data_IF_839569601595
#
_entry.id   IF_839569601595
#
_cell.length_a   1.000
_cell.length_b   1.000
_cell.length_c   1.000
_cell.angle_alpha   90.00
_cell.angle_beta   90.00
_cell.angle_gamma   90.00
#
_symmetry.space_group_name_H-M   'P 1'
#
loop_
_entity.id
_entity.type
_entity.pdbx_description
1 polymer ?
#
# COMPACT_ATOMS: atom_id res chain seq x y z
N UNK A 1 -18.74 15.92 15.67
CA UNK A 1 -20.07 15.15 15.86
C UNK A 1 -19.81 13.91 16.64
N UNK A 2 -19.67 13.72 18.11
CA UNK A 2 -19.29 12.46 18.79
C UNK A 2 -19.62 11.28 18.37
N UNK A 3 -18.95 10.12 18.31
CA UNK A 3 -19.89 8.89 18.29
C UNK A 3 -19.02 7.65 19.35
N UNK A 4 -19.41 7.37 20.65
CA UNK A 4 -18.89 6.58 21.08
C UNK A 4 -18.80 5.11 20.78
N UNK A 5 -17.89 4.63 20.91
CA UNK A 5 -17.46 3.10 21.51
C UNK A 5 -18.18 2.27 22.25
N UNK A 6 -18.16 1.46 21.50
CA UNK A 6 -18.93 0.14 22.04
C UNK A 6 -18.22 -1.03 21.89
N UNK A 7 -17.74 -1.52 22.90
CA UNK A 7 -16.36 -2.92 22.25
C UNK A 7 -17.43 -4.22 22.54
N UNK A 8 -17.48 -4.91 21.93
CA UNK A 8 -17.52 -6.46 21.81
C UNK A 8 -16.47 -7.52 21.82
N UNK A 9 -16.07 -8.61 22.74
CA UNK A 9 -15.28 -9.68 22.59
C UNK A 9 -15.63 -10.67 22.56
N UNK A 10 -15.52 -11.21 21.41
CA UNK A 10 -15.97 -12.55 21.01
C UNK A 10 -14.45 -13.57 20.73
N UNK A 11 -13.98 -14.46 21.55
CA UNK A 11 -13.06 -15.51 21.58
C UNK A 11 -12.81 -16.22 20.82
N UNK A 12 -11.64 -16.46 20.24
CA UNK A 12 -11.08 -17.92 19.33
C UNK A 12 -11.02 -19.43 20.20
N UNK A 13 -11.26 -20.13 19.30
CA UNK A 13 -10.57 -21.24 20.22
C UNK A 13 -9.51 -21.66 18.77
N UNK A 14 -8.20 -22.11 19.39
CA UNK A 14 -7.06 -22.78 18.71
C UNK A 14 -7.55 -24.38 18.37
N UNK A 15 -6.67 -24.93 17.45
CA UNK A 15 -6.94 -25.92 16.99
C UNK A 15 -5.53 -26.26 16.67
N UNK A 16 -4.81 -27.52 17.43
CA UNK A 16 -3.33 -27.80 17.89
C UNK A 16 -3.31 -28.93 16.54
N UNK A 17 -1.84 -29.18 16.27
CA UNK A 17 -2.28 -30.60 15.00
C UNK A 17 -1.25 -31.87 15.49
N UNK A 18 -2.19 -32.94 15.01
CA UNK A 18 -1.86 -34.20 14.99
C UNK A 18 -1.12 -34.58 13.80
N UNK A 19 0.43 -35.44 14.61
CA UNK A 19 1.07 -35.97 13.54
C UNK A 19 1.50 -37.17 13.67
N UNK A 20 1.22 -38.21 12.47
CA UNK A 20 1.66 -39.62 12.56
C UNK A 20 2.12 -40.51 11.17
N UNK A 21 3.38 -40.43 11.23
CA UNK A 21 3.59 -41.57 10.92
C UNK A 21 3.07 -42.24 9.52
N UNK A 22 4.77 -42.37 8.61
CA UNK A 22 4.40 -43.01 7.32
C UNK A 22 4.97 -44.67 7.47
N UNK A 23 4.08 -45.66 6.82
CA UNK A 23 4.33 -47.12 6.69
C UNK A 23 4.42 -47.14 5.59
N UNK A 24 5.69 -47.98 4.97
CA UNK A 24 5.85 -48.56 3.83
C UNK A 24 5.53 -49.92 3.50
N UNK A 25 5.00 -50.64 2.44
CA UNK A 25 4.74 -51.60 1.84
C UNK A 25 4.85 -51.69 0.16
N UNK A 26 5.67 -51.77 -0.11
CA UNK A 26 5.17 -52.39 -1.54
C UNK A 26 4.66 -53.53 -2.15
N UNK A 27 3.36 -53.55 -2.95
CA UNK A 27 2.87 -54.46 -3.82
C UNK A 27 2.70 -54.34 -4.93
N UNK A 28 3.07 -54.75 -5.75
CA UNK A 28 3.53 -54.66 -7.70
C UNK A 28 1.70 -54.57 -8.05
N UNK A 29 1.07 -54.21 -8.78
CA UNK A 29 0.71 -54.48 -9.75
C UNK A 29 0.33 -53.38 -11.11
N UNK A 30 1.07 -54.05 -12.01
CA UNK A 30 0.83 -53.19 -13.39
C UNK A 30 -0.71 -53.25 -13.89
N UNK A 31 -1.59 -52.11 -13.76
CA UNK A 31 -2.51 -52.24 -15.10
C UNK A 31 -2.42 -50.13 -15.40
N UNK A 32 -1.35 -50.57 -16.57
CA UNK A 32 -1.79 -49.09 -17.92
C UNK A 32 -3.14 -48.51 -17.81
N UNK A 33 -3.06 -47.70 -17.35
CA UNK A 33 -4.45 -46.52 -17.51
C UNK A 33 -3.67 -45.15 -17.49
N UNK A 34 -3.37 -45.11 -18.87
CA UNK A 34 -2.82 -43.49 -19.37
C UNK A 34 -3.37 -42.66 -18.31
N UNK A 35 -2.25 -42.27 -17.59
CA UNK A 35 -2.31 -40.54 -16.75
C UNK A 35 -2.86 -39.52 -17.94
N UNK A 36 -3.96 -39.42 -17.50
CA UNK A 36 -5.05 -37.92 -17.67
C UNK A 36 -3.89 -37.12 -17.13
N UNK A 37 -2.90 -36.08 -17.45
CA UNK A 37 -2.68 -35.47 -16.90
C UNK A 37 -3.93 -34.23 -16.63
N UNK A 38 -4.03 -34.36 -15.24
CA UNK A 38 -4.86 -33.57 -14.24
C UNK A 38 -4.52 -32.12 -14.96
N UNK A 39 -5.51 -31.17 -16.10
CA UNK A 39 -5.39 -29.87 -16.51
C UNK A 39 -5.32 -29.27 -15.01
N UNK A 40 -4.76 -28.58 -13.96
CA UNK A 40 -4.91 -27.75 -13.31
C UNK A 40 -5.81 -27.10 -14.23
N UNK A 41 -6.99 -26.55 -14.01
CA UNK A 41 -7.61 -25.86 -14.33
C UNK A 41 -7.18 -24.25 -13.82
N UNK A 42 -6.81 -23.78 -13.88
CA UNK A 42 -6.07 -22.44 -13.79
C UNK A 42 -7.72 -21.59 -14.04
N UNK A 43 -8.14 -20.80 -12.75
CA UNK A 43 -9.36 -20.00 -13.37
C UNK A 43 -8.48 -18.99 -14.02
N UNK A 44 -9.38 -18.79 -15.46
CA UNK A 44 -8.88 -17.25 -16.15
C UNK A 44 -8.51 -16.42 -15.10
N UNK A 45 -8.95 -15.81 -14.34
CA UNK A 45 -8.16 -14.53 -13.45
C UNK A 45 -6.78 -14.68 -12.88
N UNK A 46 -6.32 -15.82 -12.81
CA UNK A 46 -4.81 -16.03 -12.47
C UNK A 46 -4.49 -16.06 -13.37
N UNK A 47 -4.95 -16.51 -14.94
CA UNK A 47 -4.04 -16.18 -16.26
C UNK A 47 -3.70 -14.87 -16.42
N UNK A 48 -4.68 -14.13 -16.20
CA UNK A 48 -4.57 -12.89 -16.59
C UNK A 48 -3.99 -11.81 -15.72
N UNK A 49 -4.10 -12.13 -14.32
CA UNK A 49 -3.03 -11.95 -13.37
C UNK A 49 -1.59 -12.11 -13.54
N UNK A 50 -1.17 -12.95 -13.98
CA UNK A 50 0.10 -13.32 -14.79
C UNK A 50 0.62 -12.89 -15.54
N UNK A 51 -0.29 -12.67 -16.80
CA UNK A 51 -0.03 -11.85 -17.65
C UNK A 51 0.44 -10.50 -17.42
N UNK A 52 -0.48 -9.72 -16.67
CA UNK A 52 -0.55 -8.80 -15.73
C UNK A 52 0.88 -8.42 -15.06
N UNK A 53 0.90 -9.28 -14.15
CA UNK A 53 2.00 -9.32 -13.49
C UNK A 53 3.70 -8.94 -14.16
N UNK A 54 3.93 -10.00 -15.68
CA UNK A 54 4.87 -10.01 -16.41
C UNK A 54 4.68 -8.28 -17.34
N UNK A 55 3.39 -8.10 -17.37
CA UNK A 55 3.66 -6.84 -18.07
C UNK A 55 3.86 -5.63 -17.03
N UNK A 56 4.02 -5.94 -15.58
CA UNK A 56 4.25 -5.14 -14.20
C UNK A 56 5.69 -5.34 -14.59
N UNK A 57 5.96 -6.25 -14.57
CA UNK A 57 7.56 -6.15 -14.89
C UNK A 57 8.60 -5.59 -15.61
N UNK A 58 8.08 -5.55 -17.13
CA UNK A 58 8.35 -5.10 -17.80
C UNK A 58 8.30 -3.28 -17.78
N UNK A 59 6.86 -2.85 -17.29
CA UNK A 59 6.54 -1.66 -17.05
C UNK A 59 7.77 -1.13 -16.21
N UNK A 60 8.04 -1.94 -14.90
CA UNK A 60 8.97 -1.11 -14.04
C UNK A 60 10.47 -1.10 -14.47
N UNK A 61 10.95 -2.06 -15.48
CA UNK A 61 11.82 -2.38 -16.03
C UNK A 61 12.47 -1.61 -16.68
N UNK A 62 11.71 -0.50 -17.91
CA UNK A 62 12.31 0.37 -18.64
C UNK A 62 11.92 1.90 -18.39
N UNK A 63 11.22 2.34 -17.93
CA UNK A 63 11.30 3.59 -17.43
C UNK A 63 12.15 4.13 -16.15
N UNK A 64 12.67 5.59 -16.47
CA UNK A 64 13.47 6.00 -15.28
C UNK A 64 12.16 6.51 -14.20
N UNK A 65 12.66 6.31 -12.72
CA UNK A 65 10.91 7.09 -11.75
C UNK A 65 10.57 8.05 -12.57
N UNK A 66 10.81 9.27 -12.65
CA UNK A 66 10.56 10.38 -12.98
C UNK A 66 8.80 9.58 -14.45
N UNK A 67 9.27 9.29 -15.26
CA UNK A 67 8.76 8.76 -16.12
C UNK A 67 7.36 7.68 -15.47
N UNK A 68 7.74 6.82 -14.87
CA UNK A 68 7.17 6.44 -13.84
C UNK A 68 5.61 6.73 -12.97
N UNK A 69 6.28 7.75 -12.40
CA UNK A 69 5.56 8.97 -11.51
C UNK A 69 4.53 9.09 -13.07
N UNK A 70 4.49 10.03 -14.20
CA UNK A 70 3.77 10.58 -14.70
C UNK A 70 3.06 9.53 -15.54
N UNK A 71 3.07 8.44 -15.51
CA UNK A 71 2.68 7.57 -16.04
C UNK A 71 1.73 6.93 -15.03
N UNK A 72 1.83 7.07 -13.62
CA UNK A 72 0.95 7.17 -12.31
C UNK A 72 -0.27 7.64 -12.71
N UNK A 73 0.13 9.21 -12.57
CA UNK A 73 -0.95 10.10 -12.20
C UNK A 73 -1.62 10.05 -13.86
N UNK A 74 -1.16 9.44 -15.11
CA UNK A 74 -1.85 9.62 -15.85
C UNK A 74 -2.94 8.54 -16.25
N UNK A 75 -2.65 7.31 -15.19
CA UNK A 75 -3.43 6.01 -15.22
C UNK A 75 -4.56 6.24 -13.92
N UNK A 76 -3.62 6.75 -13.19
CA UNK A 76 -4.97 7.20 -12.07
C UNK A 76 -5.68 8.56 -12.60
N UNK A 77 -5.96 9.16 -13.07
CA UNK A 77 -6.78 10.49 -13.32
C UNK A 77 -7.78 9.30 -14.53
N UNK A 78 -7.42 8.69 -15.59
CA UNK A 78 -8.55 7.67 -16.11
C UNK A 78 -9.29 6.76 -15.70
N UNK A 79 -8.67 6.45 -14.29
CA UNK A 79 -9.62 5.68 -13.58
C UNK A 79 -9.80 5.34 -12.09
N UNK A 80 -9.53 6.88 -11.37
CA UNK A 80 -9.98 7.65 -10.25
C UNK A 80 -10.29 8.71 -10.27
N UNK A 81 -9.66 9.22 -11.23
CA UNK A 81 -10.00 11.18 -11.28
C UNK A 81 -10.92 11.51 -12.13
N UNK A 82 -10.64 12.87 -12.36
CA UNK A 82 -11.76 14.11 -13.14
C UNK A 82 -11.81 13.01 -14.55
N UNK A 83 -11.08 12.62 -15.16
CA UNK A 83 -11.35 11.95 -16.40
C UNK A 83 -12.20 10.95 -16.43
N UNK A 84 -12.23 9.88 -15.61
CA UNK A 84 -13.01 8.90 -14.60
C UNK A 84 -14.67 8.99 -14.79
N UNK A 85 -14.55 10.20 -13.76
CA UNK A 85 -15.92 11.09 -13.37
C UNK A 85 -16.65 11.65 -14.33
N UNK A 86 -15.81 11.93 -15.45
CA UNK A 86 -16.51 12.83 -17.04
C UNK A 86 -16.60 11.73 -18.02
N UNK A 87 -16.05 10.53 -17.85
CA UNK A 87 -16.52 9.20 -18.46
C UNK A 87 -16.91 7.77 -18.17
N UNK A 88 -17.79 7.91 -16.69
CA UNK A 88 -18.45 6.72 -16.20
C UNK A 88 -19.28 6.27 -17.17
N UNK A 89 -20.09 6.73 -17.96
CA UNK A 89 -21.00 5.95 -19.14
C UNK A 89 -20.45 5.26 -19.95
N UNK A 90 -19.29 5.62 -20.32
CA UNK A 90 -18.28 4.68 -21.53
C UNK A 90 -17.68 3.89 -20.58
N UNK A 91 -17.41 3.59 -19.46
CA UNK A 91 -16.71 2.85 -18.70
C UNK A 91 -17.90 1.79 -18.27
N UNK A 92 -18.76 1.67 -17.80
CA UNK A 92 -20.00 1.24 -17.60
C UNK A 92 -20.39 0.50 -18.75
N UNK A 93 -20.53 1.15 -20.18
CA UNK A 93 -21.08 0.00 -21.21
C UNK A 93 -19.88 -0.59 -21.86
N UNK A 94 -18.13 -0.45 -21.02
CA UNK A 94 -17.37 -1.24 -21.29
C UNK A 94 -17.22 -2.79 -21.22
N UNK A 95 -16.96 -3.64 -22.23
CA UNK A 95 -17.23 -5.04 -22.40
C UNK A 95 -15.78 -5.80 -22.31
N UNK A 96 -15.20 -6.83 -21.07
CA UNK A 96 -14.22 -7.51 -21.54
C UNK A 96 -14.17 -7.94 -23.27
N UNK A 97 -12.89 -7.78 -23.80
CA UNK A 97 -12.29 -8.09 -25.13
C UNK A 97 -12.31 -9.93 -24.71
N UNK A 98 -12.80 -10.97 -24.64
CA UNK A 98 -13.28 -12.09 -24.25
C UNK A 98 -14.85 -12.38 -24.53
N UNK A 99 -15.10 -13.70 -25.17
CA UNK A 99 -15.75 -14.37 -25.09
C UNK A 99 -16.94 -15.45 -23.69
N UNK A 100 -15.66 -15.08 -22.45
CA UNK A 100 -15.68 -15.78 -21.21
C UNK A 100 -16.54 -15.03 -20.39
N UNK A 101 -17.52 -16.34 -20.02
CA UNK A 101 -18.68 -15.96 -18.54
C UNK A 101 -17.87 -15.48 -17.54
N UNK A 102 -16.79 -15.77 -17.14
CA UNK A 102 -15.93 -15.56 -15.61
C UNK A 102 -15.82 -13.92 -16.16
N UNK A 103 -15.13 -13.58 -17.20
CA UNK A 103 -14.65 -11.82 -17.14
C UNK A 103 -15.79 -11.28 -17.43
N UNK A 104 -17.21 -11.48 -18.24
CA UNK A 104 -18.30 -10.62 -17.88
C UNK A 104 -18.76 -10.71 -16.71
N UNK A 105 -18.95 -11.58 -15.86
CA UNK A 105 -19.17 -11.58 -14.95
C UNK A 105 -18.64 -10.67 -13.66
N UNK A 106 -17.16 -10.48 -13.83
CA UNK A 106 -16.01 -10.07 -12.68
C UNK A 106 -16.15 -8.84 -13.60
N UNK A 107 -16.01 -8.02 -14.98
CA UNK A 107 -16.74 -6.80 -14.89
C UNK A 107 -17.58 -6.14 -15.07
N UNK A 108 -18.73 -7.13 -14.90
CA UNK A 108 -20.05 -6.60 -13.95
C UNK A 108 -20.13 -6.12 -12.66
N UNK A 109 -19.25 -7.36 -12.33
CA UNK A 109 -19.26 -6.72 -10.52
C UNK A 109 -18.54 -5.46 -10.27
N UNK A 110 -17.42 -5.78 -10.85
CA UNK A 110 -16.81 -4.14 -11.28
C UNK A 110 -17.33 -2.80 -11.10
N UNK A 111 -18.14 -3.10 -12.39
CA UNK A 111 -19.31 -1.89 -12.93
C UNK A 111 -20.40 -1.29 -11.19
N UNK A 112 -20.77 -2.80 -11.00
CA UNK A 112 -22.04 -2.77 -9.71
C UNK A 112 -21.25 -2.13 -8.73
N UNK A 113 -20.05 -2.43 -8.27
CA UNK A 113 -19.23 -1.86 -7.26
C UNK A 113 -18.80 -0.01 -7.48
N UNK A 114 -18.55 0.58 -8.88
CA UNK A 114 -18.80 1.35 -8.80
C UNK A 114 -19.90 2.73 -8.65
N UNK A 115 -20.67 1.82 -8.57
CA UNK A 115 -22.01 2.56 -8.78
C UNK A 115 -22.74 2.47 -6.92
N UNK A 116 -21.57 1.71 -6.28
CA UNK A 116 -22.04 1.59 -4.64
C UNK A 116 -22.77 0.18 -4.53
N UNK A 117 -22.85 -0.59 -5.24
CA UNK A 117 -23.50 -1.55 -5.41
C UNK A 117 -23.08 -3.04 -5.31
N UNK A 118 -22.85 -4.21 -4.27
CA UNK A 118 -22.11 -5.00 -3.98
C UNK A 118 -20.61 -4.46 -3.64
N UNK A 119 -19.68 -5.69 -3.44
CA UNK A 119 -18.46 -6.16 -2.85
C UNK A 119 -17.53 -5.57 -4.20
N UNK A 120 -16.57 -4.89 -3.57
CA UNK A 120 -14.81 -4.95 -4.36
C UNK A 120 -15.05 -6.20 -4.75
N UNK A 121 -14.83 -6.53 -6.17
CA UNK A 121 -14.48 -7.99 -6.68
C UNK A 121 -12.96 -8.27 -6.53
N UNK A 122 -11.78 -7.43 -5.83
CA UNK A 122 -10.86 -7.75 -5.80
C UNK A 122 -10.06 -8.09 -4.27
N UNK A 123 -11.58 -7.69 -3.03
CA UNK A 123 -11.11 -7.36 -2.08
C UNK A 123 -10.07 -8.42 -1.19
N UNK A 124 -9.36 -8.12 -0.62
CA UNK A 124 -8.45 -8.99 0.10
C UNK A 124 -6.98 -9.32 -0.95
N UNK A 125 -6.98 -8.95 -2.17
CA UNK A 125 -5.75 -8.97 -2.92
C UNK A 125 -4.40 -8.48 -2.70
N UNK A 126 -3.44 -8.80 -2.93
CA UNK A 126 -2.17 -7.92 -2.42
C UNK A 126 -2.42 -6.78 -2.95
N UNK A 127 -1.07 -6.36 -2.51
CA UNK A 127 -0.81 -4.84 -3.30
C UNK A 127 -0.46 -4.73 -4.43
N UNK A 128 0.79 -6.03 -4.83
CA UNK A 128 1.43 -5.92 -5.87
C UNK A 128 0.50 -6.95 -7.01
N UNK A 129 -0.50 -7.17 -6.40
CA UNK A 129 -1.48 -7.86 -7.29
C UNK A 129 -2.89 -6.36 -7.85
N UNK A 130 -3.00 -5.85 -6.95
CA UNK A 130 -3.67 -4.49 -7.41
C UNK A 130 -2.79 -3.73 -7.90
N UNK A 131 -1.80 -3.75 -7.98
CA UNK A 131 -0.55 -2.56 -9.09
C UNK A 131 -1.01 -3.45 -10.30
N UNK A 132 -0.65 -5.23 -10.35
CA UNK A 132 -0.75 -5.37 -11.42
C UNK A 132 -2.06 -5.10 -12.28
N UNK A 133 -3.43 -5.12 -11.59
CA UNK A 133 -4.91 -4.94 -12.41
C UNK A 133 -5.00 -3.36 -12.96
N UNK A 134 -4.55 -2.33 -11.70
CA UNK A 134 -4.98 -0.87 -11.30
C UNK A 134 -3.94 -0.33 -12.81
N UNK A 135 -2.78 -0.61 -12.70
CA UNK A 135 -2.10 -0.08 -13.46
C UNK A 135 -1.68 -0.87 -14.65
N UNK A 136 -2.54 -1.71 -15.35
CA UNK A 136 -2.62 -2.09 -16.48
C UNK A 136 -3.49 -1.76 -17.67
N UNK A 137 -2.41 -0.71 -18.49
CA UNK A 137 -3.14 -0.45 -19.25
C UNK A 137 -2.89 -1.07 -20.77
N UNK A 138 -2.87 -2.10 -20.66
CA UNK A 138 -2.98 -2.85 -22.52
C UNK A 138 -4.39 -2.91 -22.69
N UNK A 139 -5.26 -2.92 -21.81
CA UNK A 139 -6.97 -2.62 -22.22
C UNK A 139 -7.73 -4.63 -22.15
N UNK A 140 -6.73 -5.12 -21.25
CA UNK A 140 -7.33 -6.75 -20.75
C UNK A 140 -8.37 -6.42 -19.59
N UNK A 141 -8.08 -5.50 -18.38
CA UNK A 141 -8.93 -5.17 -17.87
C UNK A 141 -9.97 -3.95 -18.07
N UNK A 142 -11.06 -3.75 -18.08
CA UNK A 142 -11.94 -3.04 -18.09
C UNK A 142 -11.59 -1.72 -17.27
N UNK A 143 -12.08 -0.89 -17.82
CA UNK A 143 -11.48 0.62 -16.70
C UNK A 143 -12.37 0.40 -15.14
N UNK A 144 -13.83 -0.27 -15.20
CA UNK A 144 -14.03 -0.68 -13.95
C UNK A 144 -13.66 -1.50 -12.79
N UNK A 145 -12.47 -2.83 -13.94
CA UNK A 145 -11.76 -3.51 -12.77
C UNK A 145 -10.97 -2.81 -12.36
N UNK A 146 -10.29 -2.18 -13.10
CA UNK A 146 -8.89 -1.25 -12.96
C UNK A 146 -9.61 -0.13 -11.89
N UNK A 147 -10.76 0.33 -11.56
CA UNK A 147 -11.22 1.36 -10.58
C UNK A 147 -11.06 0.47 -9.71
N UNK A 148 -11.78 -0.70 -9.47
CA UNK A 148 -12.03 -1.13 -8.12
C UNK A 148 -10.34 -1.98 -7.70
N UNK A 149 -9.55 -2.00 -8.44
CA UNK A 149 -8.41 -2.67 -8.23
C UNK A 149 -7.48 -1.16 -7.35
N UNK A 150 -8.00 -0.35 -8.08
CA UNK A 150 -6.94 1.16 -7.58
C UNK A 150 -7.54 1.19 -5.78
N UNK A 151 -9.28 1.17 -6.03
CA UNK A 151 -9.95 1.17 -4.42
C UNK A 151 -9.67 0.47 -3.61
N UNK A 152 -9.63 -0.63 -3.72
CA UNK A 152 -8.97 -1.67 -3.01
C UNK A 152 -7.66 -1.55 -1.88
N UNK A 153 -6.64 -0.98 -3.45
CA UNK A 153 -5.33 -0.74 -2.82
C UNK A 153 -5.51 0.61 -1.87
N UNK A 154 -6.34 1.77 -2.12
CA UNK A 154 -6.73 2.77 -1.68
C UNK A 154 -6.76 2.48 -0.01
N UNK A 155 -8.27 1.66 -0.25
CA UNK A 155 -8.61 1.54 0.87
C UNK A 155 -7.96 0.51 2.16
N UNK A 156 -6.70 -0.47 1.88
CA UNK A 156 -5.92 -0.75 2.39
C UNK A 156 -4.62 0.18 2.77
N UNK A 157 -4.44 0.82 2.24
CA UNK A 157 -3.64 2.28 2.63
C UNK A 157 -4.16 2.83 3.52
N UNK A 158 -5.67 3.27 3.24
CA UNK A 158 -6.07 3.98 4.62
C UNK A 158 -6.76 2.92 5.74
N UNK A 159 -6.48 2.15 5.98
CA UNK A 159 -6.53 1.17 7.01
C UNK A 159 -4.97 1.19 7.69
N UNK A 160 -4.10 1.01 6.71
CA UNK A 160 -3.03 1.10 7.61
C UNK A 160 -2.22 2.30 7.64
N UNK A 161 -2.89 3.80 7.66
CA UNK A 161 -2.19 5.03 8.13
C UNK A 161 -2.91 5.37 9.10
N UNK A 162 -4.46 4.87 9.14
CA UNK A 162 -5.05 4.75 10.57
C UNK A 162 -4.03 4.17 11.49
N UNK A 163 -3.68 2.97 11.89
CA UNK A 163 -3.11 2.01 12.01
C UNK A 163 -1.38 2.84 13.10
N UNK A 164 -0.79 3.58 11.68
CA UNK A 164 0.08 3.90 12.09
C UNK A 164 0.13 4.94 12.88
N UNK A 165 -0.70 6.07 12.08
CA UNK A 165 -0.66 7.31 12.72
C UNK A 165 -1.29 7.20 14.35
N UNK A 166 -1.98 5.94 14.67
CA UNK A 166 -2.56 5.91 16.02
C UNK A 166 -1.17 4.77 16.79
N UNK A 167 -0.41 4.33 16.33
CA UNK A 167 1.33 3.54 16.94
C UNK A 167 1.90 4.55 17.34
N UNK A 168 2.26 5.70 16.42
CA UNK A 168 2.96 6.98 16.29
C UNK A 168 2.42 7.91 17.26
N UNK A 169 1.54 8.20 17.44
CA UNK A 169 0.70 8.67 18.87
C UNK A 169 1.10 8.51 20.07
N UNK A 170 1.20 6.85 20.23
CA UNK A 170 1.26 6.52 21.04
C UNK A 170 2.81 6.35 21.84
N UNK A 171 3.49 5.98 21.35
CA UNK A 171 5.29 6.53 20.92
C UNK A 171 5.22 7.77 21.46
N UNK A 172 5.01 8.78 20.94
CA UNK A 172 5.20 10.18 21.22
C UNK A 172 4.69 10.76 22.64
N UNK A 173 3.51 10.39 22.99
CA UNK A 173 2.94 10.53 23.98
C UNK A 173 3.62 9.90 25.43
N UNK A 174 4.35 8.56 25.68
CA UNK A 174 5.33 7.45 26.14
C UNK A 174 6.60 7.98 26.60
N UNK A 175 7.37 7.94 24.82
CA UNK A 175 9.38 8.57 24.68
C UNK A 175 9.34 10.07 24.78
N UNK A 176 8.22 10.84 23.72
CA UNK A 176 8.61 12.20 23.32
C UNK A 176 8.87 12.07 22.05
N UNK A 177 9.21 10.90 21.35
CA UNK A 177 9.86 10.12 20.14
C UNK A 177 8.85 9.85 18.75
N UNK A 178 9.47 9.94 17.65
CA UNK A 178 8.22 9.47 16.78
C UNK A 178 9.50 8.12 15.64
N UNK A 179 10.68 7.38 16.10
CA UNK A 179 10.88 6.61 15.48
C UNK A 179 11.30 5.15 15.08
N UNK A 180 9.91 4.83 15.57
CA UNK A 180 9.17 3.83 15.38
C UNK A 180 8.49 4.19 14.30
N UNK A 181 7.63 5.44 14.54
CA UNK A 181 6.94 5.76 13.00
C UNK A 181 7.63 5.85 12.14
N UNK A 182 8.42 6.82 11.80
CA UNK A 182 8.82 7.04 10.57
C UNK A 182 9.79 5.55 9.68
N UNK A 183 10.20 4.51 10.87
CA UNK A 183 10.61 3.02 10.75
C UNK A 183 9.58 2.65 10.10
N UNK A 184 8.49 2.15 10.44
CA UNK A 184 7.14 1.67 9.72
C UNK A 184 7.14 2.43 8.34
N UNK A 185 6.53 3.68 8.60
CA UNK A 185 6.83 4.20 7.39
C UNK A 185 7.99 4.10 5.99
N UNK A 186 9.05 4.02 6.58
CA UNK A 186 10.14 3.79 5.46
C UNK A 186 10.01 2.27 5.34
N UNK A 187 9.63 1.50 5.79
CA UNK A 187 9.31 0.05 5.55
C UNK A 187 8.14 -0.41 4.31
N UNK A 188 7.02 0.46 4.92
CA UNK A 188 5.99 0.24 4.09
C UNK A 188 6.30 1.10 2.49
N UNK A 189 7.06 2.33 2.61
CA UNK A 189 7.38 2.78 1.22
C UNK A 189 8.08 1.93 0.82
N UNK A 190 9.53 0.93 1.09
CA UNK A 190 10.38 0.52 0.50
C UNK A 190 9.44 -1.06 -0.18
N UNK A 191 8.21 -1.77 0.36
CA UNK A 191 7.24 -2.07 0.35
C UNK A 191 6.52 -2.21 -1.02
N UNK A 192 5.88 -0.52 -1.35
CA UNK A 192 5.74 -0.13 -2.22
C UNK A 192 5.88 -0.80 -3.52
N UNK A 193 5.35 -0.87 -4.73
CA UNK A 193 5.43 -1.16 -6.16
C UNK A 193 6.16 -0.67 -6.84
N UNK A 194 6.79 -0.36 -7.89
CA UNK A 194 8.03 0.92 -8.19
C UNK A 194 7.05 2.10 -9.11
N UNK A 195 6.10 2.09 -9.23
CA UNK A 195 4.92 2.97 -9.84
C UNK A 195 4.28 3.84 -8.98
N UNK A 196 4.55 2.84 -7.78
CA UNK A 196 3.08 4.09 -6.21
C UNK A 196 4.72 3.92 -5.91
N UNK A 197 6.08 3.85 -5.57
CA UNK A 197 7.10 4.56 -5.00
C UNK A 197 7.34 5.90 -5.81
N UNK A 198 7.45 5.68 -6.98
CA UNK A 198 7.89 6.94 -7.95
C UNK A 198 6.45 8.24 -7.95
N UNK A 199 5.53 8.12 -7.13
CA UNK A 199 4.55 9.45 -6.77
C UNK A 199 5.01 9.67 -5.71
N UNK A 200 6.34 9.81 -5.11
CA UNK A 200 6.59 10.28 -3.69
C UNK A 200 8.05 11.04 -4.42
N UNK A 201 9.15 12.12 -3.32
CA UNK A 201 9.89 12.57 -3.45
C UNK A 201 11.00 12.25 -3.87
N UNK A 202 11.54 12.40 -4.86
CA UNK A 202 13.08 11.20 -5.20
C UNK A 202 14.09 10.97 -3.50
N UNK A 203 13.93 12.07 -3.00
CA UNK A 203 14.92 12.07 -1.24
C UNK A 203 14.02 11.23 -0.86
N UNK A 204 12.76 11.05 -0.47
CA UNK A 204 11.71 10.29 0.71
C UNK A 204 12.07 9.15 1.54
N UNK A 205 12.72 8.59 0.77
CA UNK A 205 13.46 7.42 2.35
C UNK A 205 14.72 7.54 2.57
N UNK A 206 15.75 8.47 2.10
CA UNK A 206 17.07 9.54 2.80
C UNK A 206 16.21 10.37 3.66
N UNK A 207 15.35 10.78 3.74
CA UNK A 207 14.35 12.26 4.73
C UNK A 207 14.20 10.89 5.85
N UNK A 208 13.24 10.29 5.60
CA UNK A 208 12.72 9.20 6.70
C UNK A 208 14.16 8.70 7.60
N UNK A 209 15.11 7.82 7.04
CA UNK A 209 16.18 7.62 7.28
C UNK A 209 17.31 8.56 8.27
N UNK A 210 17.03 9.84 7.58
CA UNK A 210 17.76 11.13 8.55
C UNK A 210 17.12 11.09 9.68
N UNK A 211 15.35 11.31 9.69
CA UNK A 211 14.61 11.39 10.80
C UNK A 211 15.09 10.59 11.51
N UNK A 212 15.29 9.32 11.18
CA UNK A 212 15.17 8.51 12.39
C UNK A 212 16.61 8.23 12.66
N UNK A 213 17.81 8.59 12.24
CA UNK A 213 18.97 8.78 12.89
C UNK A 213 18.99 9.77 13.72
N UNK A 214 18.57 11.12 14.05
CA UNK A 214 18.51 11.91 14.97
C UNK A 214 17.81 11.96 16.20
N UNK A 215 17.02 10.62 15.84
CA UNK A 215 16.22 9.90 17.08
C UNK A 215 16.31 11.15 17.97
N UNK A 216 15.07 12.04 17.67
CA UNK A 216 14.67 13.08 18.01
C UNK A 216 13.95 13.18 18.76
N UNK A 217 14.50 13.45 20.31
CA UNK A 217 12.68 13.71 21.48
C UNK A 217 12.26 15.17 21.45
N UNK A 218 10.92 15.05 20.86
CA UNK A 218 10.22 16.27 20.80
C UNK A 218 9.51 17.02 22.17
N UNK A 219 9.49 16.16 23.38
CA UNK A 219 9.59 16.39 24.85
C UNK A 219 10.70 17.21 25.54
N UNK A 220 11.64 17.08 25.21
CA UNK A 220 13.05 17.94 25.74
C UNK A 220 13.54 18.54 24.70
N UNK A 221 13.30 18.64 23.21
CA UNK A 221 13.70 19.42 22.20
C UNK A 221 15.34 19.27 21.87
N UNK A 222 15.41 17.64 22.09
CA UNK A 222 16.87 17.73 21.85
C UNK A 222 17.21 16.15 21.08
N UNK A 223 18.24 16.02 19.95
CA UNK A 223 18.79 14.59 19.08
C UNK A 223 19.41 14.17 20.16
N UNK A 224 18.66 13.22 20.43
CA UNK A 224 19.68 11.95 21.31
C UNK A 224 20.56 11.10 20.00
N UNK A 225 20.48 11.60 19.59
CA UNK A 225 21.21 9.99 17.89
C UNK A 225 22.65 10.83 17.66
N UNK A 226 23.38 9.51 17.52
CA UNK A 226 24.82 10.05 17.64
C UNK A 226 25.49 11.37 16.88
N UNK A 227 25.09 11.77 15.50
CA UNK A 227 25.81 12.09 14.40
C UNK A 227 25.65 13.16 13.98
N UNK A 228 24.43 14.37 14.14
CA UNK A 228 23.98 15.41 13.63
C UNK A 228 23.76 16.88 13.98
N UNK A 229 24.10 17.64 13.36
CA UNK A 229 23.66 19.30 14.77
C UNK A 229 22.28 19.50 14.04
N UNK A 230 21.47 19.56 15.18
CA UNK A 230 20.01 19.83 15.56
C UNK A 230 19.68 21.58 14.82
N UNK A 231 20.38 22.13 14.37
CA UNK A 231 19.98 23.68 12.94
C UNK A 231 18.78 23.20 12.12
N UNK A 232 19.24 22.18 11.33
CA UNK A 232 18.11 21.89 10.00
C UNK A 232 17.06 21.79 10.23
N UNK A 233 16.86 20.81 11.66
CA UNK A 233 15.61 19.86 11.70
C UNK A 233 14.49 20.33 12.33
N UNK A 234 15.11 21.52 13.26
CA UNK A 234 13.65 22.33 13.78
C UNK A 234 13.11 23.61 12.86
N UNK A 235 14.09 24.15 11.84
CA UNK A 235 13.42 24.86 10.87
C UNK A 235 12.76 24.03 9.60
N UNK A 236 12.95 22.74 9.39
CA UNK A 236 12.54 21.99 8.68
C UNK A 236 11.03 21.42 9.28
N UNK A 237 10.90 20.73 10.44
CA UNK A 237 9.98 20.64 10.85
C UNK A 237 8.90 21.41 11.03
N UNK A 238 9.21 22.76 10.91
CA UNK A 238 8.73 24.18 11.51
C UNK A 238 7.67 24.39 10.12
N UNK A 239 8.54 23.90 8.96
CA UNK A 239 7.65 24.12 7.81
C UNK A 239 6.70 23.23 7.36
N UNK A 240 6.44 22.07 7.53
CA UNK A 240 6.14 21.29 6.83
C UNK A 240 4.70 20.51 8.10
N UNK A 241 3.60 20.97 8.57
CA UNK A 241 2.87 20.44 9.36
C UNK A 241 1.86 21.35 10.53
N UNK A 242 1.39 20.48 10.93
CA UNK A 242 0.08 20.81 12.45
C UNK A 242 0.94 21.41 13.63
N UNK A 243 2.39 21.41 13.82
CA UNK A 243 2.76 21.60 15.14
C UNK A 243 3.50 23.25 14.68
N UNK A 244 3.25 24.02 13.75
CA UNK A 244 3.84 25.27 13.23
C UNK A 244 4.21 25.90 15.01
N UNK A 245 3.12 25.90 15.66
CA UNK A 245 3.12 26.64 16.92
C UNK A 245 3.72 26.42 18.13
N UNK A 246 4.09 24.78 18.26
CA UNK A 246 5.08 24.21 19.04
C UNK A 246 6.47 25.03 18.98
N UNK A 247 6.96 25.34 17.41
CA UNK A 247 8.09 26.04 17.10
C UNK A 247 8.43 27.05 17.21
N UNK A 248 7.52 28.25 17.62
CA UNK A 248 7.95 29.00 18.10
C UNK A 248 7.76 29.20 19.67
N UNK A 249 7.89 28.15 20.37
CA UNK A 249 8.21 28.02 21.66
C UNK A 249 9.80 27.44 21.64
N UNK A 250 10.37 26.86 20.71
CA UNK A 250 11.92 26.10 20.73
C UNK A 250 12.68 27.46 19.89
N UNK A 251 12.60 28.05 19.23
CA UNK A 251 13.43 29.08 18.43
C UNK A 251 13.42 30.01 20.14
N UNK A 252 12.50 30.88 20.76
CA UNK A 252 13.00 30.85 21.98
C UNK A 252 13.85 30.59 23.30
N UNK A 253 13.75 28.84 23.20
CA UNK A 253 15.05 28.20 23.54
C UNK A 253 16.24 28.31 23.40
N UNK A 254 16.60 28.30 21.80
CA UNK A 254 17.50 28.69 21.03
C UNK A 254 18.52 29.54 21.15
N UNK A 255 17.51 30.61 21.96
CA UNK A 255 18.34 31.74 21.93
C UNK A 255 18.84 31.95 23.12
N UNK A 256 18.39 31.50 24.33
CA UNK A 256 19.14 31.36 25.60
C UNK A 256 20.49 30.63 25.93
N UNK A 257 21.04 29.55 24.77
CA UNK A 257 22.44 28.97 25.46
C UNK A 257 23.58 29.34 24.25
N UNK A 258 23.14 30.21 24.11
CA UNK A 258 24.46 31.54 23.86
C UNK A 258 25.04 32.28 25.43
N UNK A 259 26.48 31.37 25.57
CA UNK A 259 27.01 32.36 26.72
C UNK A 259 27.75 33.41 25.89
N UNK A 260 27.30 34.97 25.83
CA UNK A 260 28.23 36.14 25.82
C UNK A 260 29.79 35.39 25.85
N UNK A 261 29.93 35.43 24.70
CA UNK A 261 31.94 35.17 24.90
C UNK A 261 31.78 37.05 24.35
N UNK A 262 32.58 37.47 25.65
CA UNK A 262 33.15 39.19 25.35
C UNK A 262 34.52 38.47 24.48
#
# INVERSE_FOLDING_TARGET
MAIAITSNTGSTPLYAPTQAQSASSQEKSSVGATAKAGSVTVSRLAQQLRDAESRTRARNSTPGRKELGARAETIVDRIAGETWAANRANHDAELPKSDDPQAWALAKQATDFSHGIGANPFKGMSREQLDAIAYDDSGKFTVNERHAAWREAYDQEQAWRVRVIAQGDLEYQRTGKQNDFFAEVLKHYKGLPAIEQAQYPDDYASKLQYWISLDFNFHTNQAEGGETSYKSVVETLLAQGPHARNGAKIAASATQDTPAAH
#
